data_IF_221539015976
#
_entry.id   IF_221539015976
#
_cell.length_a   1.000
_cell.length_b   1.000
_cell.length_c   1.000
_cell.angle_alpha   90.00
_cell.angle_beta   90.00
_cell.angle_gamma   90.00
#
_symmetry.space_group_name_H-M   'P 1'
#
loop_
_entity.id
_entity.type
_entity.pdbx_description
1 polymer ?
#
# COMPACT_ATOMS: atom_id res chain seq x y z
N UNK A 1 0.97 -0.65 18.78
CA UNK A 1 2.02 -1.39 17.97
C UNK A 1 1.94 -0.53 16.14
N UNK A 2 2.32 0.66 16.07
CA UNK A 2 1.97 1.10 15.17
C UNK A 2 3.47 2.05 14.22
N UNK A 3 3.23 1.73 12.64
CA UNK A 3 4.24 2.33 12.15
C UNK A 3 5.90 1.68 12.09
N UNK A 4 6.35 1.81 13.24
CA UNK A 4 7.85 1.20 13.15
C UNK A 4 8.05 -0.10 12.69
N UNK A 5 7.31 -1.27 13.14
CA UNK A 5 7.40 -2.51 12.71
C UNK A 5 7.02 -2.49 11.47
N UNK A 6 5.91 -2.05 10.63
CA UNK A 6 5.72 -2.24 9.21
C UNK A 6 6.62 -1.44 8.31
N UNK A 7 6.96 -0.23 9.17
CA UNK A 7 8.28 0.25 8.20
C UNK A 7 9.66 -0.56 8.32
N UNK A 8 10.05 -1.24 8.90
CA UNK A 8 10.98 -2.37 9.57
C UNK A 8 10.49 -3.82 8.29
N UNK A 9 9.74 -4.39 8.46
CA UNK A 9 9.05 -5.17 7.51
C UNK A 9 9.41 -4.61 6.31
N UNK A 10 8.76 -3.43 5.75
CA UNK A 10 9.20 -2.94 4.13
C UNK A 10 10.69 -3.09 3.76
N UNK A 11 11.42 -2.14 4.90
CA UNK A 11 12.76 -2.13 4.30
C UNK A 11 13.60 -3.41 4.20
N UNK A 12 13.20 -4.13 4.93
CA UNK A 12 13.88 -5.41 4.69
C UNK A 12 13.34 -6.33 3.56
N UNK A 13 12.46 -6.45 3.38
CA UNK A 13 11.47 -7.36 2.09
C UNK A 13 11.38 -6.32 0.91
N UNK A 14 11.24 -5.11 0.84
CA UNK A 14 11.85 -4.43 -0.72
C UNK A 14 12.90 -3.62 -0.62
N UNK A 15 13.20 -3.24 -1.65
CA UNK A 15 14.52 -2.37 -1.71
C UNK A 15 13.68 -0.99 -1.81
N UNK A 16 12.94 -0.41 -1.28
CA UNK A 16 12.51 0.67 -0.92
C UNK A 16 13.00 1.97 -0.50
N UNK A 17 13.17 2.97 -1.14
CA UNK A 17 13.80 4.50 -0.41
C UNK A 17 12.73 5.11 -0.25
N UNK A 18 13.58 6.07 1.17
CA UNK A 18 12.68 6.99 1.82
C UNK A 18 11.19 6.56 2.30
N UNK A 19 10.92 5.16 2.88
CA UNK A 19 9.69 5.03 3.08
C UNK A 19 9.08 5.96 4.45
N UNK A 20 8.28 6.73 3.96
CA UNK A 20 7.43 7.50 5.22
C UNK A 20 6.04 6.70 5.39
N UNK A 21 6.15 6.41 6.34
CA UNK A 21 4.32 6.04 7.62
C UNK A 21 3.62 6.90 7.98
N UNK A 22 2.25 7.21 7.88
CA UNK A 22 1.47 8.23 8.67
C UNK A 22 0.71 7.82 9.13
N UNK A 23 0.59 7.59 10.37
CA UNK A 23 -0.36 7.49 11.14
C UNK A 23 -1.25 8.38 11.60
N UNK A 24 -2.54 9.29 11.33
CA UNK A 24 -3.53 9.81 11.85
C UNK A 24 -4.68 9.91 12.86
N UNK A 25 -5.05 10.52 13.42
CA UNK A 25 -6.27 9.64 14.13
C UNK A 25 -7.62 9.66 13.39
N UNK A 26 -7.80 10.38 12.61
CA UNK A 26 -8.77 10.30 12.08
C UNK A 26 -8.57 9.61 10.73
N UNK A 27 -7.78 9.53 9.97
CA UNK A 27 -7.64 9.15 8.86
C UNK A 27 -6.75 8.06 8.40
N UNK A 28 -7.11 7.31 7.49
CA UNK A 28 -6.75 6.16 6.88
C UNK A 28 -5.08 6.37 7.12
N UNK A 29 -4.08 5.47 7.19
CA UNK A 29 -2.97 5.47 7.55
C UNK A 29 -2.27 5.41 5.85
N UNK A 30 -0.95 6.58 5.58
CA UNK A 30 -0.31 7.18 4.53
C UNK A 30 0.98 6.62 4.73
N UNK A 31 1.06 5.82 3.52
CA UNK A 31 2.37 5.02 3.06
C UNK A 31 3.02 5.91 1.70
N UNK A 32 3.88 6.84 1.89
CA UNK A 32 4.97 7.09 0.59
C UNK A 32 6.14 6.48 0.81
N UNK A 33 6.60 5.90 -0.31
CA UNK A 33 8.08 5.23 -0.98
C UNK A 33 8.26 5.59 -2.33
N UNK A 34 9.47 5.79 -2.13
CA UNK A 34 10.35 5.92 -3.44
C UNK A 34 10.82 4.64 -4.19
N UNK A 35 10.27 4.40 -5.32
CA UNK A 35 10.97 3.02 -6.06
C UNK A 35 11.74 3.27 -6.80
N UNK A 36 12.62 2.54 -6.94
CA UNK A 36 13.76 2.28 -7.96
C UNK A 36 13.45 1.78 -8.94
N UNK A 37 13.83 1.72 -10.49
CA UNK A 37 13.85 1.82 -11.87
C UNK A 37 13.42 0.55 -11.94
N UNK A 38 13.35 -0.56 -11.15
CA UNK A 38 12.86 -1.84 -11.45
C UNK A 38 11.41 -1.87 -11.05
N UNK A 39 11.46 -1.63 -10.20
CA UNK A 39 9.85 -1.79 -8.92
C UNK A 39 8.73 -0.23 -9.46
N UNK A 40 9.49 0.51 -10.38
CA UNK A 40 8.92 1.38 -11.02
C UNK A 40 8.02 1.01 -12.00
N UNK A 41 9.24 0.05 -13.36
CA UNK A 41 8.54 -0.47 -13.72
C UNK A 41 7.83 -1.91 -14.17
N UNK A 42 7.63 -2.22 -12.91
CA UNK A 42 6.44 -2.98 -12.27
C UNK A 42 5.07 -2.47 -11.84
N UNK A 43 5.16 -1.48 -11.32
CA UNK A 43 4.03 -0.94 -10.83
C UNK A 43 3.60 -0.07 -12.17
N UNK A 44 4.12 0.37 -13.19
CA UNK A 44 3.51 0.46 -14.34
C UNK A 44 3.01 -0.49 -15.78
N UNK A 45 3.69 -1.00 -15.88
CA UNK A 45 3.43 -2.74 -16.14
C UNK A 45 2.03 -2.82 -15.93
N UNK A 46 1.57 -2.52 -14.46
CA UNK A 46 0.25 -3.41 -13.54
C UNK A 46 -0.57 -1.89 -13.82
N UNK A 47 -0.60 -1.04 -14.32
CA UNK A 47 -1.22 0.34 -14.48
C UNK A 47 -2.67 0.34 -14.82
N UNK A 48 -2.87 -0.37 -15.86
CA UNK A 48 -4.50 -0.68 -16.25
C UNK A 48 -4.97 -1.70 -15.15
N UNK A 49 -4.79 -2.03 -14.18
CA UNK A 49 -4.93 -3.45 -13.29
C UNK A 49 -4.87 -2.94 -11.62
N UNK A 50 -4.01 -1.75 -11.87
CA UNK A 50 -4.19 -1.09 -10.36
C UNK A 50 -5.31 -0.97 -9.30
N UNK A 51 -6.44 -0.69 -10.03
CA UNK A 51 -7.76 -0.13 -9.58
C UNK A 51 -8.26 -1.33 -8.73
N UNK A 52 -8.03 -2.57 -9.60
CA UNK A 52 -8.55 -3.52 -9.25
C UNK A 52 -7.55 -4.55 -9.10
N UNK A 53 -6.60 -4.30 -8.50
CA UNK A 53 -5.96 -5.02 -7.47
C UNK A 53 -5.74 -4.76 -6.19
N UNK A 54 -6.18 -3.19 -6.06
CA UNK A 54 -6.22 -2.55 -4.67
C UNK A 54 -7.90 -2.72 -4.21
N UNK A 55 -8.84 -3.23 -5.05
CA UNK A 55 -9.83 -3.46 -4.76
C UNK A 55 -10.61 -5.24 -4.79
N UNK A 56 -9.49 -6.10 -5.11
CA UNK A 56 -9.08 -7.47 -4.95
C UNK A 56 -8.41 -6.80 -2.98
N UNK A 57 -7.37 -6.04 -3.22
CA UNK A 57 -6.78 -6.55 -1.73
C UNK A 57 -7.91 -5.91 -0.40
N UNK A 58 -8.83 -5.00 -1.01
CA UNK A 58 -9.99 -4.45 0.03
C UNK A 58 -10.55 -5.37 0.57
N UNK A 59 -11.44 -6.43 -0.49
CA UNK A 59 -12.09 -7.31 -0.41
C UNK A 59 -11.47 -8.51 0.66
N UNK A 60 -10.67 -9.39 0.36
CA UNK A 60 -9.32 -9.69 1.13
C UNK A 60 -9.50 -9.56 2.68
N UNK A 61 -8.93 -7.95 2.87
CA UNK A 61 -8.87 -7.40 3.97
C UNK A 61 -10.73 -7.61 4.82
N UNK A 62 -11.69 -6.91 3.98
CA UNK A 62 -12.66 -7.33 4.64
C UNK A 62 -13.24 -9.23 5.21
N UNK A 63 -12.78 -9.89 4.58
CA UNK A 63 -13.07 -11.49 4.60
C UNK A 63 -12.36 -11.51 5.68
N UNK A 64 -11.17 -11.58 5.56
CA UNK A 64 -10.27 -11.57 7.45
C UNK A 64 -10.60 -11.00 8.61
N UNK A 65 -11.16 -9.47 8.47
CA UNK A 65 -11.89 -8.71 9.73
C UNK A 65 -12.92 -8.15 9.42
N UNK A 66 -14.15 -8.98 9.93
CA UNK A 66 -15.23 -9.03 10.08
C UNK A 66 -15.63 -7.54 10.90
N UNK A 67 -14.94 -6.95 11.37
CA UNK A 67 -15.39 -5.50 12.42
C UNK A 67 -14.64 -4.24 11.35
N UNK A 68 -14.18 -4.86 9.96
CA UNK A 68 -13.63 -3.73 9.04
C UNK A 68 -14.56 -3.65 8.47
N UNK A 69 -16.01 -3.75 8.13
CA UNK A 69 -16.71 -3.92 7.39
C UNK A 69 -16.96 -2.55 5.88
N UNK A 70 -16.22 -1.70 6.38
CA UNK A 70 -16.00 -0.25 5.70
C UNK A 70 -15.26 0.30 4.99
N UNK A 71 -13.98 -1.06 4.55
CA UNK A 71 -12.61 -0.49 4.27
C UNK A 71 -13.03 -0.68 2.52
N UNK A 72 -14.31 -0.98 2.02
CA UNK A 72 -13.91 -1.23 0.38
C UNK A 72 -14.00 0.29 -0.14
N UNK A 73 -13.25 0.15 -1.23
CA UNK A 73 -13.32 1.87 -1.82
C UNK A 73 -12.87 2.90 -0.96
N UNK A 74 -12.01 2.65 0.46
CA UNK A 74 -11.51 3.71 0.78
C UNK A 74 -10.14 3.62 0.45
N UNK A 75 -9.20 2.65 -0.08
CA UNK A 75 -7.63 2.89 -0.52
C UNK A 75 -7.39 4.10 -1.78
N UNK A 76 -6.68 4.63 -1.88
CA UNK A 76 -6.30 5.60 -2.92
C UNK A 76 -4.75 5.69 -3.22
N UNK A 77 -4.85 5.67 -4.15
CA UNK A 77 -3.24 5.47 -4.45
C UNK A 77 -3.15 6.38 -5.81
N UNK A 78 -1.57 7.49 -5.21
CA UNK A 78 -1.19 8.19 -6.41
C UNK A 78 0.36 7.52 -7.00
N UNK A 79 0.94 7.96 -8.07
CA UNK A 79 2.01 7.91 -8.27
C UNK A 79 2.79 9.40 -9.06
N UNK A 80 4.10 9.84 -7.98
CA UNK A 80 4.09 11.23 -8.35
C UNK A 80 5.62 11.25 -8.51
N UNK A 81 5.82 11.23 -9.81
CA UNK A 81 7.10 10.44 -10.35
C UNK A 81 7.63 9.27 -9.81
N UNK A 82 8.60 9.02 -9.31
CA UNK A 82 8.94 7.72 -8.70
C UNK A 82 8.37 7.60 -7.44
N UNK A 83 7.31 8.20 -6.52
CA UNK A 83 7.20 8.39 -5.53
C UNK A 83 5.72 7.22 -5.74
N UNK A 84 5.57 6.38 -4.67
CA UNK A 84 4.12 5.41 -4.76
C UNK A 84 3.61 6.35 -3.37
N UNK A 85 2.18 6.73 -3.60
CA UNK A 85 1.95 7.49 -2.16
C UNK A 85 0.63 6.29 -2.74
N UNK A 86 0.10 5.54 -1.08
CA UNK A 86 -0.85 5.07 -0.75
C UNK A 86 -1.64 4.99 0.41
N UNK A 87 -2.99 5.56 0.32
CA UNK A 87 -3.51 6.08 1.72
C UNK A 87 -4.79 4.57 1.65
N UNK A 88 -4.80 4.19 2.96
CA UNK A 88 -6.09 3.08 3.35
C UNK A 88 -5.41 2.60 4.42
N UNK A 89 -6.46 1.52 4.41
CA UNK A 89 -6.18 0.25 6.21
C UNK A 89 -4.52 -0.47 5.73
N UNK A 90 -4.09 -0.32 7.02
CA UNK A 90 -2.93 -1.15 6.66
C UNK A 90 -2.79 -2.77 6.07
N UNK A 91 -3.27 -3.19 6.38
CA UNK A 91 -3.77 -4.90 5.89
C UNK A 91 -3.75 -4.24 4.27
N UNK A 92 -4.70 -3.31 3.62
CA UNK A 92 -4.85 -3.27 2.22
C UNK A 92 -3.43 -2.86 1.68
N UNK A 93 -2.76 -1.39 2.56
CA UNK A 93 -1.56 -1.64 1.69
C UNK A 93 -0.52 -2.28 2.22
N UNK A 94 -0.33 -3.50 3.12
CA UNK A 94 0.70 -4.86 2.39
C UNK A 94 0.07 -5.23 1.41
N UNK A 95 -0.99 -5.86 1.34
CA UNK A 95 -1.75 -6.88 0.40
C UNK A 95 -1.00 -6.52 -0.75
N UNK A 96 -1.38 -4.90 -0.89
CA UNK A 96 -1.08 -3.90 -1.86
C UNK A 96 0.36 -4.58 -2.89
N UNK A 97 1.40 -3.91 -1.51
CA UNK A 97 2.96 -4.18 -2.08
C UNK A 97 2.97 -5.33 -2.33
N UNK A 98 2.61 -6.39 -1.65
CA UNK A 98 2.99 -7.37 -2.16
C UNK A 98 2.24 -8.30 -2.99
N UNK A 99 1.27 -7.52 -3.85
CA UNK A 99 0.94 -8.68 -4.67
C UNK A 99 1.99 -7.50 -5.94
N UNK A 100 2.22 -6.72 -5.87
CA UNK A 100 2.91 -5.66 -6.85
C UNK A 100 4.18 -6.17 -7.11
N UNK A 101 4.75 -5.75 -5.74
CA UNK A 101 6.07 -5.95 -6.29
C UNK A 101 7.00 -7.32 -5.36
N UNK A 102 6.08 -8.47 -5.50
CA UNK A 102 7.23 -10.20 -5.15
C UNK A 102 7.13 -10.17 -6.66
#
# INVERSE_FOLDING_TARGET
MGSEKFIKYLSANYNFDNIKYTLYSDQWPKLEVNLNPIDLVKLVSAEHNLENIIRKCELTSNENHRFNSDIIGTTRMNLVKNTLIIQGSEIVIQLFIKKVFT
#
